data_IF_505306171912
#
_entry.id   IF_505306171912
#
_cell.length_a   1.000
_cell.length_b   1.000
_cell.length_c   1.000
_cell.angle_alpha   90.00
_cell.angle_beta   90.00
_cell.angle_gamma   90.00
#
_symmetry.space_group_name_H-M   'P 1'
#
loop_
_entity.id
_entity.type
_entity.pdbx_description
1 polymer ?
#
# COMPACT_ATOMS: atom_id res chain seq x y z
N UNK A 1 -20.53 -26.41 -15.31
CA UNK A 1 -20.82 -25.04 -14.81
C UNK A 1 -19.54 -23.82 -15.33
N UNK A 2 -20.45 -22.73 -16.42
CA UNK A 2 -19.69 -21.95 -17.42
C UNK A 2 -18.81 -20.97 -16.33
N UNK A 3 -17.36 -21.51 -15.93
CA UNK A 3 -16.37 -20.38 -15.45
C UNK A 3 -16.28 -19.20 -15.87
N UNK A 4 -16.92 -18.22 -15.32
CA UNK A 4 -16.76 -17.13 -16.50
C UNK A 4 -15.42 -16.57 -15.74
N UNK A 5 -14.26 -16.42 -16.70
CA UNK A 5 -12.63 -16.12 -16.28
C UNK A 5 -12.62 -15.49 -15.17
N UNK A 6 -12.05 -14.91 -14.41
CA UNK A 6 -12.02 -13.82 -13.10
C UNK A 6 -11.48 -12.89 -13.57
N UNK A 7 -12.09 -11.47 -13.21
CA UNK A 7 -11.28 -10.12 -13.30
C UNK A 7 -10.08 -9.91 -13.30
N UNK A 8 -9.29 -9.61 -14.19
CA UNK A 8 -8.26 -8.71 -13.82
C UNK A 8 -7.89 -8.70 -12.45
N UNK A 9 -6.84 -8.19 -11.54
CA UNK A 9 -7.15 -7.04 -10.55
C UNK A 9 -6.08 -6.02 -11.06
N UNK A 10 -6.47 -4.69 -10.96
CA UNK A 10 -5.37 -3.79 -10.94
C UNK A 10 -4.28 -4.46 -10.81
N UNK A 11 -2.57 -3.81 -11.10
CA UNK A 11 -1.24 -3.39 -11.15
C UNK A 11 -0.69 -2.79 -10.39
N UNK A 12 -0.78 -2.86 -8.97
CA UNK A 12 0.22 -1.55 -8.09
C UNK A 12 1.29 -1.62 -7.89
N UNK A 13 1.78 -1.01 -8.12
CA UNK A 13 3.39 -0.69 -8.08
C UNK A 13 4.04 -0.41 -6.11
N UNK A 14 4.50 -1.81 -5.75
CA UNK A 14 4.78 -1.43 -3.95
C UNK A 14 6.10 -0.81 -3.83
N UNK A 15 5.61 1.05 -3.69
CA UNK A 15 6.95 1.35 -3.84
C UNK A 15 7.53 1.87 -5.19
N UNK A 16 6.65 1.52 -5.88
CA UNK A 16 7.05 2.11 -7.48
C UNK A 16 7.31 0.90 -8.20
N UNK A 17 8.24 0.59 -9.22
CA UNK A 17 8.64 -0.37 -9.48
C UNK A 17 10.03 -0.86 -8.99
N UNK A 18 9.64 -1.46 -7.62
CA UNK A 18 11.36 -1.17 -6.80
C UNK A 18 12.00 -2.90 -6.76
N UNK A 19 11.66 -3.66 -7.45
CA UNK A 19 12.53 -4.55 -8.39
C UNK A 19 13.51 -4.08 -8.85
N UNK A 20 13.17 -2.87 -9.59
CA UNK A 20 14.18 -2.40 -10.91
C UNK A 20 14.87 -1.59 -10.49
N UNK A 21 14.22 -0.27 -9.52
CA UNK A 21 14.46 0.72 -9.52
C UNK A 21 14.40 0.87 -8.28
N UNK A 22 15.31 2.33 -6.84
CA UNK A 22 15.34 2.38 -5.91
C UNK A 22 13.64 2.45 -5.44
N UNK A 23 13.38 2.41 -4.33
CA UNK A 23 12.18 2.37 -3.94
C UNK A 23 11.93 3.68 -3.54
N UNK A 24 10.51 3.91 -3.49
CA UNK A 24 9.83 4.94 -3.03
C UNK A 24 10.51 6.57 -3.50
N UNK A 25 11.23 6.31 -5.21
CA UNK A 25 11.39 7.64 -5.63
C UNK A 25 10.63 7.85 -7.31
N UNK A 26 10.99 8.76 -8.27
CA UNK A 26 10.14 8.81 -8.75
C UNK A 26 10.50 8.18 -10.18
N UNK A 27 11.26 7.87 -9.89
CA UNK A 27 12.32 7.00 -11.56
C UNK A 27 11.31 5.59 -11.50
N UNK A 28 11.16 5.16 -10.07
CA UNK A 28 10.26 3.70 -9.37
C UNK A 28 8.47 3.84 -10.11
N UNK A 29 8.21 5.09 -9.68
CA UNK A 29 6.72 5.41 -9.72
C UNK A 29 6.59 5.69 -11.53
N UNK A 30 7.37 6.70 -12.07
CA UNK A 30 7.08 6.97 -13.71
C UNK A 30 7.30 5.44 -13.81
N UNK A 31 8.53 4.46 -13.56
CA UNK A 31 8.96 3.29 -14.28
C UNK A 31 7.49 2.10 -13.81
N UNK A 32 6.77 2.36 -13.07
CA UNK A 32 5.13 1.51 -12.89
C UNK A 32 4.35 1.65 -13.70
N UNK A 33 4.18 3.17 -13.64
CA UNK A 33 2.88 3.60 -14.73
C UNK A 33 3.04 3.18 -16.32
N UNK A 34 4.57 3.34 -16.73
CA UNK A 34 5.14 3.07 -17.67
C UNK A 34 4.70 1.24 -18.25
N UNK A 35 4.91 0.55 -17.26
CA UNK A 35 4.81 -0.76 -17.27
C UNK A 35 3.32 -0.74 -17.59
N UNK A 36 2.90 -0.04 -17.01
CA UNK A 36 0.90 -0.23 -17.17
C UNK A 36 -0.18 -0.51 -15.87
N UNK A 37 0.79 0.09 -14.91
CA UNK A 37 0.04 -0.02 -13.46
C UNK A 37 -1.15 0.77 -13.30
N UNK A 38 -2.10 0.54 -12.90
CA UNK A 38 -3.23 1.10 -12.74
C UNK A 38 -3.02 2.27 -11.08
N UNK A 39 -2.14 1.69 -10.57
CA UNK A 39 -2.05 2.33 -9.12
C UNK A 39 -0.10 1.96 -8.73
N UNK A 40 0.14 3.17 -7.81
CA UNK A 40 0.92 2.90 -7.04
C UNK A 40 0.96 3.03 -5.64
N UNK A 41 1.61 2.30 -4.68
CA UNK A 41 2.14 2.34 -3.39
C UNK A 41 3.40 3.18 -2.94
N UNK A 42 3.10 3.96 -2.06
CA UNK A 42 4.37 4.54 -1.53
C UNK A 42 4.45 5.13 0.26
N UNK A 43 5.22 4.65 0.89
CA UNK A 43 5.20 4.99 2.71
C UNK A 43 5.04 6.68 2.78
N UNK A 44 5.01 7.12 3.96
CA UNK A 44 4.86 8.41 4.25
C UNK A 44 5.30 8.84 5.61
N UNK A 45 6.20 9.16 5.73
CA UNK A 45 7.08 9.99 7.12
C UNK A 45 7.19 11.93 6.92
N UNK A 46 7.06 12.07 8.16
CA UNK A 46 6.75 13.70 8.06
C UNK A 46 8.44 14.36 8.76
N UNK A 47 9.05 15.64 8.09
CA UNK A 47 10.40 16.04 8.39
C UNK A 47 10.15 16.66 9.51
N UNK A 48 11.12 17.21 9.80
CA UNK A 48 10.78 18.41 11.21
C UNK A 48 10.49 19.61 10.90
N UNK A 49 10.19 20.33 9.41
CA UNK A 49 9.88 21.31 9.02
C UNK A 49 8.90 21.04 8.35
N UNK A 50 8.04 20.35 7.97
CA UNK A 50 6.24 19.70 8.57
C UNK A 50 6.24 19.35 6.76
N UNK A 51 7.43 18.80 6.15
CA UNK A 51 7.47 18.12 4.80
C UNK A 51 7.05 16.92 4.57
N UNK A 52 6.01 16.75 3.69
CA UNK A 52 5.91 14.78 3.81
C UNK A 52 6.61 14.30 2.75
N UNK A 53 7.24 12.97 3.03
CA UNK A 53 8.25 12.36 2.57
C UNK A 53 8.34 10.90 1.82
N UNK A 54 8.16 9.87 0.90
CA UNK A 54 7.94 8.85 0.54
C UNK A 54 9.10 8.35 0.78
N UNK A 55 8.82 7.64 1.79
CA UNK A 55 10.22 6.80 2.55
C UNK A 55 9.90 5.70 3.26
N UNK A 56 10.04 4.50 3.49
CA UNK A 56 9.47 3.34 4.15
C UNK A 56 9.74 3.39 5.55
N UNK A 57 11.22 3.33 6.03
CA UNK A 57 11.63 2.64 7.15
C UNK A 57 11.66 4.50 7.93
N UNK A 58 11.87 4.73 9.18
CA UNK A 58 11.67 5.44 10.18
C UNK A 58 13.49 6.31 10.06
N UNK A 59 14.47 5.44 9.88
CA UNK A 59 15.46 6.00 9.50
C UNK A 59 16.48 5.75 7.99
N UNK A 60 17.29 6.94 7.70
CA UNK A 60 17.59 6.86 6.31
C UNK A 60 18.51 5.88 5.79
N UNK A 61 19.44 5.06 6.90
CA UNK A 61 20.50 4.27 7.18
C UNK A 61 20.57 3.16 5.78
N UNK A 62 19.30 2.87 5.49
CA UNK A 62 18.97 1.18 4.46
C UNK A 62 18.89 1.69 3.44
N UNK A 63 19.07 2.80 2.52
CA UNK A 63 18.34 3.19 1.32
C UNK A 63 18.97 4.35 0.55
N UNK A 64 19.62 5.10 1.82
CA UNK A 64 20.10 6.47 1.37
C UNK A 64 21.97 6.71 1.78
N UNK A 65 22.29 8.05 1.45
CA UNK A 65 24.05 8.20 1.84
C UNK A 65 23.53 9.29 3.21
N UNK A 66 22.41 9.35 3.88
CA UNK A 66 21.92 9.84 5.30
C UNK A 66 21.81 8.93 6.26
N UNK A 67 21.50 9.76 7.57
CA UNK A 67 22.05 8.82 8.81
C UNK A 67 20.74 9.49 9.65
N UNK A 68 20.60 8.00 10.00
CA UNK A 68 19.12 8.71 11.46
C UNK A 68 17.71 8.91 11.32
N UNK A 69 17.10 9.25 12.48
CA UNK A 69 15.61 9.18 11.79
C UNK A 69 15.17 10.63 11.10
N UNK A 70 14.30 10.19 10.42
CA UNK A 70 13.89 11.12 8.99
C UNK A 70 13.40 12.30 9.86
N UNK A 71 12.54 12.54 10.88
CA UNK A 71 11.72 13.17 11.78
C UNK A 71 12.79 14.06 12.17
N UNK A 72 14.10 14.28 12.26
CA UNK A 72 14.97 14.62 13.25
C UNK A 72 15.69 16.02 12.35
N UNK A 73 15.54 15.92 10.47
CA UNK A 73 15.89 16.54 9.68
C UNK A 73 14.92 17.88 8.85
N UNK A 74 15.10 18.64 8.63
CA UNK A 74 14.08 19.77 8.27
C UNK A 74 14.41 19.51 6.49
N UNK A 75 13.52 19.37 5.32
CA UNK A 75 13.50 18.85 4.23
C UNK A 75 14.28 19.98 3.49
N UNK A 76 14.21 21.38 3.60
CA UNK A 76 14.93 22.13 3.03
C UNK A 76 15.75 22.62 3.86
N UNK A 77 17.04 23.84 2.85
CA UNK A 77 18.33 24.25 3.41
C UNK A 77 19.40 23.72 3.68
N UNK A 78 20.66 24.10 4.32
CA UNK A 78 21.53 23.90 3.98
C UNK A 78 21.44 22.55 5.25
N UNK A 79 22.15 21.48 4.31
CA UNK A 79 21.65 19.76 5.48
C UNK A 79 20.83 19.74 5.48
N UNK A 80 19.73 19.91 4.49
CA UNK A 80 18.09 19.55 4.55
C UNK A 80 17.93 18.06 3.56
N UNK A 81 17.34 17.41 3.59
CA UNK A 81 16.97 16.12 2.78
C UNK A 81 16.77 16.31 1.74
N UNK A 82 16.73 17.53 1.53
CA UNK A 82 16.47 17.47 -0.28
C UNK A 82 18.06 17.36 -0.73
N UNK A 83 18.99 17.32 0.35
CA UNK A 83 20.72 16.71 -0.42
C UNK A 83 20.85 15.69 -0.29
N UNK A 84 20.04 15.14 0.36
CA UNK A 84 20.31 13.08 0.63
C UNK A 84 20.02 12.32 -0.60
N UNK A 85 20.45 11.62 -0.92
CA UNK A 85 20.64 10.72 -1.69
C UNK A 85 20.91 9.13 -1.82
N UNK A 86 19.65 8.54 -2.60
CA UNK A 86 19.46 7.42 -2.74
C UNK A 86 21.06 6.38 -2.93
N UNK A 87 21.17 5.17 -2.41
CA UNK A 87 22.30 4.51 -2.82
C UNK A 87 22.29 3.63 -3.93
N UNK A 88 20.92 3.10 -4.44
CA UNK A 88 21.13 1.95 -5.85
C UNK A 88 20.69 3.87 -6.96
N UNK A 89 21.15 2.60 -8.27
CA UNK A 89 21.11 3.63 -9.41
C UNK A 89 19.82 3.81 -9.88
N UNK A 90 19.34 4.64 -10.61
CA UNK A 90 19.83 6.27 -10.81
C UNK A 90 19.85 6.19 -9.19
N UNK A 91 20.78 7.25 -8.66
CA UNK A 91 20.80 7.79 -7.69
C UNK A 91 19.63 8.97 -7.74
N UNK A 92 18.80 9.33 -6.86
CA UNK A 92 17.89 10.04 -6.82
C UNK A 92 17.80 10.43 -5.46
N UNK A 93 17.15 11.99 -5.34
CA UNK A 93 16.92 12.32 -4.04
C UNK A 93 15.34 11.52 -3.87
N UNK A 94 15.15 11.72 -1.89
CA UNK A 94 14.01 11.48 -1.26
C UNK A 94 12.70 12.29 -2.39
N UNK A 95 11.85 11.82 -2.80
CA UNK A 95 10.64 12.66 -3.26
C UNK A 95 9.56 13.08 -2.25
N UNK A 96 9.28 14.12 -2.07
CA UNK A 96 8.14 14.58 -1.53
C UNK A 96 6.57 14.22 -2.03
N UNK A 97 5.98 14.20 -1.12
CA UNK A 97 4.05 14.05 -1.67
C UNK A 97 3.59 14.75 -2.71
N UNK A 98 4.60 16.03 -2.55
CA UNK A 98 3.65 17.14 -3.32
C UNK A 98 4.42 17.02 -4.93
N UNK A 99 5.72 16.16 -5.39
CA UNK A 99 6.63 15.90 -6.00
C UNK A 99 5.62 14.70 -6.75
N UNK A 100 5.16 14.00 -5.30
CA UNK A 100 4.68 12.77 -6.16
C UNK A 100 3.03 12.83 -6.78
N UNK A 101 2.60 13.96 -6.02
CA UNK A 101 1.18 14.48 -5.98
C UNK A 101 0.90 15.29 -7.83
N UNK A 102 1.81 15.72 -8.18
CA UNK A 102 2.43 16.58 -9.45
C UNK A 102 2.46 15.88 -10.32
N UNK A 103 3.50 14.85 -10.10
CA UNK A 103 3.66 13.26 -10.98
C UNK A 103 2.14 12.67 -11.30
N UNK A 104 1.44 12.49 -10.56
CA UNK A 104 0.26 12.11 -10.24
C UNK A 104 -1.21 13.07 -11.16
N UNK A 105 -0.78 14.08 -11.24
CA UNK A 105 -1.90 15.32 -12.01
C UNK A 105 -1.08 15.55 -13.64
N UNK A 106 -0.29 15.05 -14.21
CA UNK A 106 0.53 14.81 -15.23
C UNK A 106 -0.94 14.43 -16.20
N UNK A 107 -0.98 15.30 -17.61
CA UNK A 107 -2.13 14.58 -18.40
C UNK A 107 -2.19 12.78 -18.40
N UNK A 108 -0.62 12.21 -18.75
CA UNK A 108 -0.72 10.85 -18.97
C UNK A 108 -1.33 9.81 -17.54
N UNK A 109 -1.00 10.68 -16.25
CA UNK A 109 -1.20 9.92 -15.52
C UNK A 109 -2.33 9.96 -13.93
N UNK A 110 -3.22 10.22 -14.77
CA UNK A 110 -4.76 10.63 -14.27
C UNK A 110 -5.59 9.82 -13.99
N UNK A 111 -4.80 8.54 -14.52
CA UNK A 111 -5.75 7.23 -14.60
C UNK A 111 -5.15 6.33 -13.11
N UNK A 112 -4.07 7.04 -12.84
CA UNK A 112 -3.20 6.09 -11.53
C UNK A 112 -3.76 6.66 -10.33
N UNK A 113 -4.14 5.41 -9.41
CA UNK A 113 -4.22 5.59 -7.56
C UNK A 113 -3.33 5.56 -7.42
N UNK A 114 -2.98 6.10 -5.83
CA UNK A 114 -2.19 6.44 -5.02
C UNK A 114 -2.65 5.71 -3.95
N UNK A 115 -2.29 4.73 -3.19
CA UNK A 115 -2.20 4.14 -2.00
C UNK A 115 -0.91 4.50 -1.28
N UNK A 116 -1.60 5.37 -0.11
CA UNK A 116 -0.43 6.31 0.79
C UNK A 116 0.14 5.51 2.00
N UNK A 117 0.98 4.68 1.90
CA UNK A 117 1.25 3.79 3.88
C UNK A 117 1.17 4.92 4.36
N UNK A 118 0.27 4.83 5.77
CA UNK A 118 0.66 5.97 6.97
C UNK A 118 1.25 4.91 7.58
N UNK A 119 2.59 5.40 8.32
CA UNK A 119 3.57 4.63 9.18
C UNK A 119 2.85 5.30 10.27
N UNK A 120 2.21 3.98 11.82
CA UNK A 120 1.89 4.17 12.89
C UNK A 120 2.73 4.86 13.76
N UNK A 121 4.09 5.34 13.77
CA UNK A 121 4.54 6.56 14.28
C UNK A 121 4.47 8.02 13.75
N UNK A 122 3.57 8.16 12.69
CA UNK A 122 3.21 9.69 12.68
C UNK A 122 2.60 10.27 13.15
N UNK A 123 2.51 11.44 13.65
CA UNK A 123 1.66 12.41 14.19
C UNK A 123 0.38 12.49 12.96
N UNK A 124 -0.91 12.26 13.76
CA UNK A 124 -2.23 11.82 12.83
C UNK A 124 -2.76 13.09 12.30
N UNK A 125 -2.99 14.20 13.66
CA UNK A 125 -3.05 15.36 13.29
C UNK A 125 -2.67 16.25 12.11
N UNK A 126 -0.91 15.92 12.67
CA UNK A 126 0.44 17.12 11.94
C UNK A 126 0.07 15.98 10.30
N UNK A 127 -0.18 14.92 10.17
CA UNK A 127 -0.09 14.42 9.01
C UNK A 127 -1.15 14.96 8.31
N UNK A 128 -2.02 14.82 8.54
CA UNK A 128 -3.55 14.55 7.80
C UNK A 128 -3.61 16.49 7.86
N UNK A 129 -3.06 17.00 8.33
CA UNK A 129 -3.66 18.78 8.28
C UNK A 129 -2.38 18.99 7.28
N UNK A 130 -1.40 18.46 7.10
CA UNK A 130 -0.37 18.76 5.90
C UNK A 130 -0.55 17.99 4.79
N UNK A 131 -1.24 16.94 4.83
CA UNK A 131 -2.03 16.37 3.35
C UNK A 131 -2.83 17.15 2.82
N UNK A 132 -4.06 17.77 3.45
CA UNK A 132 -4.74 18.76 2.91
C UNK A 132 -4.24 19.59 2.64
N UNK A 133 -3.35 20.55 3.32
CA UNK A 133 -2.91 21.94 2.73
C UNK A 133 -1.76 21.83 1.32
N UNK A 134 -0.95 20.15 0.71
CA UNK A 134 -0.60 19.71 0.05
C UNK A 134 -1.51 19.63 -1.30
N UNK A 135 -2.71 18.75 -1.38
CA UNK A 135 -3.44 18.57 -1.96
C UNK A 135 -4.56 19.68 -2.56
N UNK A 136 -4.57 20.54 -1.55
CA UNK A 136 -5.14 22.11 -2.16
C UNK A 136 -4.44 23.05 -2.68
N UNK A 137 -3.61 22.62 -2.86
CA UNK A 137 -2.60 22.98 -3.70
C UNK A 137 -2.94 23.43 -5.45
N UNK A 138 -3.73 21.89 -5.55
CA UNK A 138 -3.55 21.21 -7.11
C UNK A 138 -5.07 21.98 -7.57
N UNK A 139 -4.80 22.32 -8.92
CA UNK A 139 -6.12 22.44 -9.41
C UNK A 139 -7.34 21.52 -9.68
N UNK A 140 -8.53 21.73 -9.59
CA UNK A 140 -9.58 20.80 -9.52
C UNK A 140 -9.29 19.22 -8.37
N UNK A 141 -8.61 19.57 -7.47
CA UNK A 141 -7.82 18.38 -6.80
C UNK A 141 -8.88 17.16 -6.64
N UNK A 142 -10.62 17.91 -6.05
CA UNK A 142 -11.88 17.09 -5.79
C UNK A 142 -12.14 16.09 -6.68
N UNK A 143 -11.56 16.70 -7.52
CA UNK A 143 -12.53 15.71 -8.65
C UNK A 143 -11.12 14.74 -9.31
N UNK A 144 -9.72 15.74 -9.20
CA UNK A 144 -8.96 14.96 -10.72
C UNK A 144 -7.68 14.10 -9.45
N UNK A 145 -7.57 14.48 -8.02
CA UNK A 145 -6.53 14.13 -7.19
C UNK A 145 -7.16 12.95 -6.28
N UNK A 146 -8.10 13.95 -5.33
CA UNK A 146 -8.40 12.96 -4.04
C UNK A 146 -8.96 11.90 -4.22
N UNK A 147 -10.02 11.72 -5.16
CA UNK A 147 -10.48 10.53 -5.49
C UNK A 147 -9.49 9.08 -5.71
N UNK A 148 -8.01 9.48 -5.92
CA UNK A 148 -7.27 8.43 -6.13
C UNK A 148 -6.57 8.40 -5.71
N UNK A 149 -6.53 9.41 -4.48
CA UNK A 149 -5.79 8.56 -3.53
C UNK A 149 -6.15 8.48 -1.87
N UNK A 150 -5.62 7.15 -1.57
CA UNK A 150 -6.05 6.43 -0.69
C UNK A 150 -5.07 5.97 0.33
N UNK A 151 -5.88 6.45 1.83
CA UNK A 151 -4.81 6.52 2.62
C UNK A 151 -5.26 5.22 3.49
N UNK A 152 -3.87 4.71 3.23
CA UNK A 152 -3.52 3.33 4.22
C UNK A 152 -2.88 2.91 5.84
N UNK A 153 -4.62 2.59 5.98
CA UNK A 153 -4.60 3.20 7.84
C UNK A 153 -3.85 1.43 8.53
N UNK A 154 -2.94 1.59 9.35
CA UNK A 154 -2.24 0.46 10.00
C UNK A 154 -2.95 0.34 11.32
N UNK A 155 -3.14 1.57 11.58
CA UNK A 155 -3.74 1.87 13.25
C UNK A 155 -4.80 2.40 13.46
N UNK A 156 -6.36 2.40 14.34
CA UNK A 156 -7.55 2.62 14.44
C UNK A 156 -7.16 4.39 14.53
N UNK A 157 -6.02 4.46 15.57
CA UNK A 157 -5.83 6.06 15.87
C UNK A 157 -5.80 7.77 14.76
N UNK A 158 -5.81 6.60 13.51
CA UNK A 158 -5.80 7.51 12.38
C UNK A 158 -6.94 7.68 11.51
N UNK A 159 -7.78 7.18 11.97
CA UNK A 159 -9.33 6.88 11.55
C UNK A 159 -10.46 8.73 11.55
N UNK A 160 -10.04 9.12 12.55
CA UNK A 160 -10.82 10.20 12.85
C UNK A 160 -10.05 11.41 12.92
N UNK A 161 -9.23 11.28 12.33
CA UNK A 161 -8.05 12.46 12.00
C UNK A 161 -8.22 12.72 10.46
N UNK A 162 -8.03 11.24 9.71
CA UNK A 162 -8.44 10.98 8.35
C UNK A 162 -9.80 11.81 7.74
N UNK A 163 -10.80 11.62 8.46
CA UNK A 163 -12.36 11.96 8.67
C UNK A 163 -12.25 13.33 8.82
N UNK A 164 -11.18 14.11 9.70
CA UNK A 164 -11.27 15.33 10.40
C UNK A 164 -10.68 16.59 9.12
N UNK A 165 -9.49 15.97 8.89
CA UNK A 165 -8.93 16.93 7.69
C UNK A 165 -8.89 16.61 6.70
N UNK A 166 -8.87 15.37 5.74
CA UNK A 166 -8.77 14.87 4.71
C UNK A 166 -10.45 14.17 4.30
N UNK A 167 -11.42 14.22 4.92
CA UNK A 167 -12.80 13.71 4.25
C UNK A 167 -13.00 13.23 3.07
N UNK A 168 -12.28 13.92 2.23
CA UNK A 168 -12.53 13.22 0.51
C UNK A 168 -11.99 12.39 0.28
N UNK A 169 -10.62 12.27 0.65
CA UNK A 169 -9.81 11.10 0.43
C UNK A 169 -10.02 9.58 0.88
N UNK A 170 -10.41 8.34 0.29
CA UNK A 170 -10.33 7.26 0.23
C UNK A 170 -9.51 6.36 1.37
N UNK A 171 -10.37 5.66 2.36
CA UNK A 171 -9.48 4.65 3.18
C UNK A 171 -9.78 3.50 3.35
N UNK A 172 -8.54 3.13 3.46
CA UNK A 172 -8.01 1.18 3.41
C UNK A 172 -7.54 1.36 4.68
N UNK A 173 -7.89 -0.09 5.45
CA UNK A 173 -6.93 -0.74 6.56
C UNK A 173 -5.55 -1.00 5.55
N UNK A 174 -4.54 -1.19 6.37
CA UNK A 174 -3.38 -2.00 5.90
C UNK A 174 -2.89 -2.94 7.23
N UNK A 175 -3.01 -4.22 6.72
CA UNK A 175 -2.87 -4.98 8.03
C UNK A 175 -2.88 -6.28 7.39
N UNK A 176 -1.99 -7.36 8.84
CA UNK A 176 -1.73 -8.89 8.60
C UNK A 176 -3.37 -9.31 8.80
N UNK A 177 -4.05 -8.61 9.57
CA UNK A 177 -5.26 -9.73 9.89
C UNK A 177 -6.61 -9.56 9.77
N UNK A 178 -6.70 -10.40 8.99
CA UNK A 178 -8.77 -10.14 8.49
C UNK A 178 -9.53 -9.88 10.03
N UNK A 179 -9.51 -10.61 10.90
CA UNK A 179 -9.99 -10.70 12.17
C UNK A 179 -10.15 -8.93 12.72
N UNK A 180 -8.90 -8.22 12.76
CA UNK A 180 -8.57 -7.11 13.42
C UNK A 180 -9.34 -6.15 12.17
N UNK A 181 -9.14 -6.39 11.18
CA UNK A 181 -9.61 -5.43 9.98
C UNK A 181 -11.03 -5.63 9.94
N UNK A 182 -11.99 -6.59 10.63
CA UNK A 182 -13.14 -6.57 10.91
C UNK A 182 -13.83 -6.12 11.85
N UNK A 183 -13.00 -5.92 12.77
CA UNK A 183 -13.57 -5.55 14.37
C UNK A 183 -13.01 -4.23 14.44
N UNK A 184 -11.99 -3.32 14.02
CA UNK A 184 -11.80 -2.05 14.05
C UNK A 184 -11.62 -0.90 12.75
N UNK A 185 -11.72 -1.59 11.78
CA UNK A 185 -11.82 -1.02 10.36
C UNK A 185 -12.62 -1.09 9.52
N UNK A 186 -14.02 -1.96 9.47
CA UNK A 186 -14.68 -2.21 8.70
C UNK A 186 -15.94 -1.25 8.23
N UNK A 187 -16.31 -0.60 9.27
CA UNK A 187 -16.91 0.43 9.42
C UNK A 187 -16.69 1.77 8.41
N UNK A 188 -14.89 2.13 8.79
CA UNK A 188 -14.82 3.59 8.55
C UNK A 188 -13.61 3.06 7.57
N UNK A 189 -13.56 2.19 6.49
CA UNK A 189 -12.86 1.85 5.53
C UNK A 189 -13.72 1.22 4.19
N UNK A 190 -13.37 1.84 2.86
CA UNK A 190 -13.85 0.79 1.93
C UNK A 190 -13.15 0.28 1.46
N UNK A 191 -11.92 -0.10 1.67
CA UNK A 191 -11.28 -1.22 1.28
C UNK A 191 -10.05 -1.86 1.99
N UNK A 192 -9.28 -2.68 2.11
CA UNK A 192 -8.53 -3.40 3.11
C UNK A 192 -7.58 -4.30 2.19
N UNK A 193 -5.89 -3.47 2.34
CA UNK A 193 -4.93 -4.17 1.53
C UNK A 193 -3.98 -5.28 2.91
N UNK A 194 -4.32 -6.10 2.67
CA UNK A 194 -4.02 -7.33 3.59
C UNK A 194 -2.79 -8.23 3.16
N UNK A 195 -2.04 -8.45 4.00
CA UNK A 195 -1.15 -9.51 3.24
C UNK A 195 -1.22 -10.87 3.17
N UNK A 196 -1.09 -11.16 1.98
CA UNK A 196 -1.30 -12.58 1.43
C UNK A 196 -1.58 -13.84 2.18
N UNK A 197 -0.81 -14.20 2.80
CA UNK A 197 -0.56 -15.51 3.59
C UNK A 197 -2.17 -15.62 4.45
N UNK A 198 -2.42 -14.61 4.86
CA UNK A 198 -3.82 -14.18 5.57
C UNK A 198 -4.93 -14.29 5.08
N UNK A 199 -5.12 -14.30 3.98
CA UNK A 199 -6.16 -14.82 2.71
C UNK A 199 -5.97 -16.24 2.41
N UNK A 200 -5.00 -16.90 2.62
CA UNK A 200 -5.14 -18.39 1.80
C UNK A 200 -5.83 -19.60 3.05
N UNK A 201 -6.29 -19.18 4.17
CA UNK A 201 -7.10 -20.10 4.66
C UNK A 201 -8.22 -19.76 4.96
N UNK A 202 -9.27 -20.74 5.50
CA UNK A 202 -10.41 -20.41 5.49
C UNK A 202 -11.04 -19.06 5.69
N UNK A 203 -10.39 -18.78 6.90
CA UNK A 203 -10.79 -17.52 7.62
C UNK A 203 -10.47 -16.30 6.29
N UNK A 204 -9.53 -16.19 5.75
CA UNK A 204 -8.97 -15.28 4.70
C UNK A 204 -10.10 -15.68 3.36
N UNK A 205 -9.97 -16.28 3.13
CA UNK A 205 -11.15 -17.20 1.95
C UNK A 205 -12.98 -16.30 2.54
N UNK A 206 -13.20 -16.91 4.18
CA UNK A 206 -14.05 -15.99 4.39
C UNK A 206 -14.20 -14.32 4.59
N UNK A 207 -13.45 -13.74 4.26
CA UNK A 207 -13.20 -12.58 4.36
C UNK A 207 -13.41 -12.03 3.13
N UNK A 208 -13.11 -12.41 2.02
CA UNK A 208 -12.95 -12.40 0.84
C UNK A 208 -14.33 -12.26 0.55
N UNK A 209 -15.13 -12.94 0.58
CA UNK A 209 -16.47 -13.69 0.05
C UNK A 209 -17.32 -12.35 0.92
N UNK A 210 -17.15 -12.14 2.00
CA UNK A 210 -17.88 -10.95 3.00
C UNK A 210 -17.68 -9.25 2.58
N UNK A 211 -15.97 -9.63 1.92
CA UNK A 211 -15.82 -7.89 1.58
C UNK A 211 -16.68 -7.96 0.12
N UNK A 212 -16.94 -8.88 -0.59
CA UNK A 212 -17.03 -8.80 -1.72
C UNK A 212 -19.27 -8.55 -2.06
N UNK A 213 -19.42 -9.01 -0.84
CA UNK A 213 -20.89 -9.27 -0.40
C UNK A 213 -20.81 -7.48 -0.09
N UNK A 214 -19.97 -7.17 1.02
CA UNK A 214 -20.21 -5.88 1.00
C UNK A 214 -19.65 -4.28 -0.06
N UNK A 215 -19.71 -4.74 -0.87
CA UNK A 215 -18.77 -4.19 -1.99
C UNK A 215 -17.81 -3.26 -1.63
N UNK A 216 -16.56 -3.88 -0.91
CA UNK A 216 -15.40 -3.29 -0.25
C UNK A 216 -14.43 -3.88 -1.30
N UNK A 217 -13.38 -3.20 -1.43
CA UNK A 217 -11.94 -3.29 -2.44
C UNK A 217 -11.23 -4.40 -1.61
N UNK A 218 -10.76 -5.34 -1.61
CA UNK A 218 -9.35 -5.83 -1.57
C UNK A 218 -8.31 -6.07 -2.27
N UNK A 219 -7.23 -5.25 -1.50
CA UNK A 219 -6.20 -5.26 -2.15
C UNK A 219 -5.14 -6.57 -1.81
N UNK A 220 -3.68 -7.19 -2.25
CA UNK A 220 -3.38 -7.83 -1.38
C UNK A 220 -1.54 -7.53 -1.70
N UNK A 221 -0.76 -7.65 -0.69
CA UNK A 221 0.80 -7.23 -0.57
C UNK A 221 1.50 -8.09 0.28
N UNK A 222 2.73 -8.13 0.13
CA UNK A 222 3.69 -7.82 -1.38
C UNK A 222 3.67 -9.12 -1.85
N UNK A 223 2.66 -9.46 -3.23
CA UNK A 223 3.01 -10.08 -4.08
C UNK A 223 3.73 -10.43 -5.03
N UNK A 224 5.16 -11.01 -5.08
CA UNK A 224 5.92 -11.60 -5.66
C UNK A 224 6.27 -12.57 -6.51
N UNK A 225 5.47 -13.56 -6.17
CA UNK A 225 5.60 -14.64 -6.61
C UNK A 225 4.48 -15.16 -7.47
N UNK A 226 4.94 -15.44 -8.78
CA UNK A 226 3.95 -15.52 -10.04
C UNK A 226 2.73 -16.82 -9.43
N UNK A 227 2.90 -17.75 -9.11
CA UNK A 227 2.03 -18.22 -8.18
C UNK A 227 0.89 -17.45 -7.03
N UNK A 228 1.21 -16.84 -6.42
CA UNK A 228 0.56 -15.79 -5.51
C UNK A 228 -0.18 -14.81 -6.27
N UNK A 229 0.24 -14.46 -7.09
CA UNK A 229 -0.10 -13.79 -8.10
C UNK A 229 -1.67 -14.53 -9.23
N UNK A 230 -1.48 -15.42 -9.32
CA UNK A 230 -2.18 -16.29 -10.18
C UNK A 230 -3.69 -16.68 -9.27
N UNK A 231 -3.48 -17.22 -7.70
CA UNK A 231 -4.24 -17.50 -6.79
C UNK A 231 -4.94 -16.03 -6.69
N UNK A 232 -4.29 -14.94 -6.50
CA UNK A 232 -4.88 -13.65 -5.66
C UNK A 232 -6.13 -13.26 -6.88
N UNK A 233 -5.21 -13.72 -8.10
CA UNK A 233 -6.45 -13.55 -9.30
C UNK A 233 -7.69 -14.05 -8.91
N UNK A 234 -7.42 -15.58 -8.93
CA UNK A 234 -8.64 -16.01 -8.49
C UNK A 234 -9.78 -15.91 -7.87
N UNK A 235 -8.62 -15.54 -6.48
CA UNK A 235 -9.73 -15.04 -5.42
C UNK A 235 -10.76 -13.20 -5.54
N UNK A 236 -10.23 -13.07 -6.74
CA UNK A 236 -11.23 -11.78 -7.41
C UNK A 236 -10.65 -10.94 -6.45
N UNK A 237 -9.28 -10.25 -6.28
CA UNK A 237 -8.72 -9.21 -5.31
C UNK A 237 -9.18 -8.04 -6.35
N UNK A 238 -9.71 -6.75 -5.79
CA UNK A 238 -9.16 -5.52 -6.63
C UNK A 238 -7.97 -5.08 -7.19
N UNK A 239 -6.79 -5.33 -6.40
CA UNK A 239 -5.74 -5.09 -6.37
C UNK A 239 -4.75 -5.90 -6.21
N UNK A 240 -3.37 -5.94 -6.78
CA UNK A 240 -1.92 -6.92 -6.10
C UNK A 240 -0.98 -5.92 -6.10
N UNK A 241 -0.32 -5.75 -4.71
CA UNK A 241 0.81 -4.91 -4.28
C UNK A 241 2.30 -5.41 -5.12
N UNK A 242 2.77 -5.38 -5.69
CA UNK A 242 4.15 -6.03 -6.72
C UNK A 242 5.33 -5.43 -6.71
N UNK A 243 6.51 -5.56 -6.58
CA UNK A 243 7.63 -5.47 -6.55
C UNK A 243 8.11 -5.21 -8.19
N UNK A 244 7.11 -5.96 -8.87
CA UNK A 244 7.79 -6.36 -10.08
C UNK A 244 6.83 -6.31 -10.98
N UNK A 245 6.34 -5.07 -11.29
CA UNK A 245 5.08 -4.26 -12.35
C UNK A 245 5.40 -5.08 -13.76
N UNK A 246 5.99 -5.17 -14.22
CA UNK A 246 6.19 -6.19 -15.56
C UNK A 246 5.92 -7.49 -16.06
N UNK A 247 6.24 -8.28 -14.54
CA UNK A 247 6.01 -9.20 -14.44
C UNK A 247 4.93 -9.59 -14.18
N UNK A 248 3.75 -9.48 -12.96
CA UNK A 248 2.31 -9.20 -12.94
C UNK A 248 1.55 -8.30 -14.77
N UNK A 249 2.63 -7.69 -15.25
CA UNK A 249 1.63 -7.38 -16.70
C UNK A 249 1.92 -8.25 -17.34
N UNK A 250 2.62 -9.23 -17.77
CA UNK A 250 3.12 -10.13 -18.51
C UNK A 250 1.87 -11.36 -18.43
N UNK A 251 1.79 -11.46 -16.80
CA UNK A 251 1.09 -12.65 -16.11
C UNK A 251 -0.45 -12.28 -16.49
N UNK A 252 -0.70 -11.34 -16.31
CA UNK A 252 -2.44 -10.76 -16.67
C UNK A 252 -2.84 -10.59 -18.10
N UNK A 253 -1.54 -10.92 -18.87
CA UNK A 253 -1.65 -11.08 -20.22
C UNK A 253 -2.24 -12.29 -20.26
N UNK A 254 -1.08 -13.21 -20.09
CA UNK A 254 -1.74 -14.60 -19.98
C UNK A 254 -2.55 -15.33 -19.38
N UNK A 255 -3.18 -14.69 -18.25
CA UNK A 255 -4.13 -14.75 -17.74
C UNK A 255 -5.85 -14.61 -18.38
N UNK A 256 -5.59 -13.90 -18.75
CA UNK A 256 -6.70 -13.09 -19.85
C UNK A 256 -7.21 -14.09 -21.09
N UNK A 257 -5.65 -14.60 -21.49
CA UNK A 257 -5.76 -15.56 -22.58
C UNK A 257 -6.35 -17.05 -22.80
N UNK A 258 -6.27 -17.52 -21.35
CA UNK A 258 -6.64 -18.84 -20.82
C UNK A 258 -6.15 -18.68 -19.12
N UNK A 259 -7.02 -18.45 -18.40
CA UNK A 259 -6.57 -18.63 -16.95
C UNK A 259 -6.89 -19.80 -16.30
N UNK A 260 -7.43 -20.82 -17.12
CA UNK A 260 -7.33 -22.64 -16.57
C UNK A 260 -5.77 -22.77 -16.73
N UNK A 261 -5.37 -22.89 -17.75
CA UNK A 261 -4.21 -23.14 -18.34
C UNK A 261 -3.32 -22.74 -17.82
N UNK A 262 -2.92 -20.87 -17.48
CA UNK A 262 -2.39 -20.55 -16.66
C UNK A 262 -2.03 -20.78 -15.09
N UNK A 263 -3.53 -21.18 -14.88
CA UNK A 263 -3.63 -21.51 -13.43
C UNK A 263 -3.02 -23.10 -13.03
N UNK A 264 -2.88 -24.16 -13.81
CA UNK A 264 -2.31 -24.83 -13.86
C UNK A 264 -1.16 -25.40 -13.84
N UNK A 265 -0.39 -24.34 -14.71
CA UNK A 265 1.10 -24.21 -15.21
C UNK A 265 1.73 -23.77 -13.64
N UNK A 266 1.32 -22.76 -13.03
CA UNK A 266 1.78 -22.22 -12.11
C UNK A 266 1.86 -22.32 -10.70
N UNK A 267 0.30 -22.74 -10.64
CA UNK A 267 -0.25 -22.78 -9.10
C UNK A 267 -0.36 -24.20 -8.60
N UNK A 268 0.56 -24.91 -8.02
CA UNK A 268 0.14 -26.56 -7.67
C UNK A 268 -0.68 -26.84 -6.69
N UNK A 269 -1.39 -27.92 -6.85
CA UNK A 269 -2.76 -28.94 -6.06
C UNK A 269 -2.43 -28.58 -4.73
N UNK A 270 -1.12 -28.34 -4.36
CA UNK A 270 -0.78 -27.97 -3.01
C UNK A 270 -0.15 -27.01 -2.35
N UNK A 271 -0.83 -25.95 -3.01
CA UNK A 271 -0.25 -24.56 -2.86
C UNK A 271 -0.30 -24.29 -1.72
N UNK A 272 -1.58 -24.37 -0.83
CA UNK A 272 -1.96 -24.48 0.52
C UNK A 272 -1.31 -24.80 1.88
N UNK A 273 -0.64 -26.14 1.22
CA UNK A 273 -0.06 -27.01 2.18
C UNK A 273 1.17 -27.17 1.81
N UNK A 274 2.10 -26.75 0.77
CA UNK A 274 3.10 -27.22 0.43
C UNK A 274 4.35 -26.08 1.26
N UNK A 275 3.51 -25.06 1.89
CA UNK A 275 4.52 -23.89 2.38
C UNK A 275 3.88 -24.17 4.26
N UNK A 276 5.22 -23.61 4.95
CA UNK A 276 5.29 -23.17 6.11
C UNK A 276 4.25 -21.94 6.48
N UNK A 277 4.89 -21.11 5.12
CA UNK A 277 3.82 -19.60 4.80
C UNK A 277 2.78 -19.61 5.24
N UNK A 278 2.04 -20.68 4.84
CA UNK A 278 0.27 -20.57 4.80
C UNK A 278 -0.13 -21.63 6.19
N UNK A 279 0.53 -21.75 6.84
CA UNK A 279 0.09 -23.07 7.84
C UNK A 279 -0.37 -22.12 9.06
N UNK A 280 -1.33 -21.98 9.64
CA UNK A 280 -2.29 -21.72 10.05
C UNK A 280 -1.46 -20.86 11.42
N UNK A 281 -0.77 -21.87 12.67
CA UNK A 281 -0.42 -21.38 13.38
C UNK A 281 0.47 -20.36 13.01
N UNK A 282 1.30 -20.64 12.22
CA UNK A 282 2.70 -19.85 11.36
C UNK A 282 1.84 -17.99 10.72
N UNK A 283 0.94 -17.95 10.31
CA UNK A 283 0.07 -17.12 9.60
C UNK A 283 -0.46 -16.30 11.03
N UNK A 284 -1.33 -17.47 11.91
CA UNK A 284 -1.30 -16.23 13.25
C UNK A 284 -0.75 -15.67 14.38
N UNK A 285 0.67 -16.16 14.36
CA UNK A 285 2.08 -15.62 14.93
C UNK A 285 2.18 -14.59 14.68
N UNK A 286 2.45 -14.67 12.86
CA UNK A 286 2.87 -13.26 12.09
C UNK A 286 1.54 -12.40 12.23
N UNK A 287 0.16 -12.65 12.22
CA UNK A 287 -0.28 -11.56 12.31
C UNK A 287 -0.41 -11.04 13.67
N UNK A 288 -0.04 -11.88 15.04
CA UNK A 288 -0.12 -11.10 16.31
C UNK A 288 1.32 -10.40 16.66
N UNK A 289 2.36 -11.05 16.01
CA UNK A 289 3.74 -9.73 15.86
C UNK A 289 3.48 -8.76 14.81
N UNK A 290 2.57 -8.81 13.96
CA UNK A 290 2.39 -7.60 13.21
C UNK A 290 2.16 -6.76 14.08
N UNK A 291 0.52 -7.14 14.57
CA UNK A 291 -0.15 -6.03 15.27
C UNK A 291 0.59 -5.47 16.83
N UNK A 292 0.69 -6.13 17.41
CA UNK A 292 1.69 -6.05 18.76
C UNK A 292 2.90 -4.72 17.83
N UNK A 293 3.97 -5.39 16.91
CA UNK A 293 4.50 -3.88 16.52
C UNK A 293 3.91 -2.46 16.49
N UNK A 294 2.74 -2.80 15.38
CA UNK A 294 2.05 -1.42 15.09
C UNK A 294 1.67 -0.84 16.25
N UNK A 295 0.85 -1.16 17.58
CA UNK A 295 0.57 -0.67 18.40
C UNK A 295 1.63 -0.30 19.26
N UNK A 296 3.10 -0.61 19.46
CA UNK A 296 3.71 -0.37 20.09
C UNK A 296 4.27 1.33 19.00
N UNK A 297 4.44 0.69 17.84
CA UNK A 297 5.06 2.21 17.12
C UNK A 297 4.09 3.24 17.27
N UNK A 298 2.58 3.17 17.21
CA UNK A 298 1.28 3.84 17.34
C UNK A 298 1.37 4.57 19.10
N UNK A 299 1.87 3.89 19.79
CA UNK A 299 2.31 3.98 21.22
C UNK A 299 0.52 3.78 21.80
N UNK A 300 0.00 3.20 21.44
CA UNK A 300 -1.28 2.89 21.89
C UNK A 300 -1.70 1.37 21.72
N UNK A 301 -2.51 0.41 21.84
CA UNK A 301 -3.29 -0.21 21.50
C UNK A 301 -4.76 0.12 20.71
N UNK A 302 -4.83 -1.14 19.64
CA UNK A 302 -6.37 -0.63 18.85
C UNK A 302 -7.40 -0.42 19.54
N UNK A 303 -7.24 -1.22 20.97
CA UNK A 303 -8.39 -0.75 21.54
C UNK A 303 -8.74 0.14 22.49
N UNK A 304 -7.74 0.73 22.46
CA UNK A 304 -7.76 2.07 23.38
C UNK A 304 -8.51 2.98 22.09
N UNK A 305 -8.09 2.87 21.03
CA UNK A 305 -8.27 3.65 19.78
C UNK A 305 -9.17 3.76 19.95
N UNK A 306 -10.18 2.97 19.40
CA UNK A 306 -11.51 2.89 19.72
C UNK A 306 -11.94 3.44 20.05
N UNK A 307 -11.90 3.39 21.82
CA UNK A 307 -12.75 3.98 22.42
C UNK A 307 -12.57 5.09 23.18
N UNK A 308 -11.62 5.96 22.76
CA UNK A 308 -11.48 7.36 23.02
C UNK A 308 -12.72 8.37 22.40
N UNK A 309 -13.34 8.79 23.22
CA UNK A 309 -14.46 9.97 23.12
C UNK A 309 -14.43 10.94 22.11
#
# INVERSE_FOLDING_TARGET
>A
MSSSSPAMPDCWGHRGASAEFPENTLRSFAQAIQDGSEGIESDVHITADDVIVMFHDTTLDRTTDGHGPIGAYKYYGEGGLEHVRTTQEPVQQIPTFEQLCALLMEPGHRHVKLNVDIKPNNDADRLFRIMREVVQKFPDYETQLAPRLILGLWHPSFIAPAKKYVPALRRAHIGASPADARRYFWQDCDAFSLCFPSLVGAHGQRFLRDARAANKDVMVWTVNRQDEMVEATRWGVKAILTDYTADLRQLREAMSADFDATYRKYVSPWFSWGSLRYYTPSVWMYQYLCRAEVEKNAGATYGSAVTSP
#
